data_IF_629269321109
#
_entry.id   IF_629269321109
#
_cell.length_a   1.000
_cell.length_b   1.000
_cell.length_c   1.000
_cell.angle_alpha   90.00
_cell.angle_beta   90.00
_cell.angle_gamma   90.00
#
_symmetry.space_group_name_H-M   'P 1'
#
loop_
_entity.id
_entity.type
_entity.pdbx_description
1 polymer ?
#
# COMPACT_ATOMS: atom_id res chain seq x y z
N UNK A 1 7.47 -25.39 13.98
CA UNK A 1 6.17 -24.00 13.49
C UNK A 1 6.29 -24.20 11.72
N UNK A 2 4.87 -24.55 11.29
CA UNK A 2 4.32 -24.80 9.58
C UNK A 2 4.57 -23.04 9.54
N UNK A 3 5.13 -22.51 8.95
CA UNK A 3 5.63 -21.28 8.11
C UNK A 3 4.19 -20.99 6.93
N UNK A 4 3.23 -20.10 6.83
CA UNK A 4 2.17 -19.93 6.71
C UNK A 4 3.03 -18.86 5.08
N UNK A 5 2.93 -19.53 3.70
CA UNK A 5 3.28 -18.83 3.10
C UNK A 5 2.76 -17.27 2.28
N UNK A 6 1.23 -17.58 2.73
CA UNK A 6 0.49 -16.32 2.39
C UNK A 6 0.67 -15.27 3.56
N UNK A 7 0.95 -15.41 4.64
CA UNK A 7 1.19 -14.14 5.89
C UNK A 7 2.67 -13.73 5.50
N UNK A 8 3.77 -14.95 4.95
CA UNK A 8 4.86 -14.58 4.17
C UNK A 8 4.79 -13.22 3.36
N UNK A 9 4.25 -14.13 2.16
CA UNK A 9 4.51 -13.24 1.27
C UNK A 9 3.49 -11.62 1.22
N UNK A 10 3.10 -11.87 1.91
CA UNK A 10 2.16 -10.20 2.58
C UNK A 10 2.88 -9.47 3.42
N UNK A 11 3.76 -9.84 4.23
CA UNK A 11 4.81 -8.61 4.82
C UNK A 11 5.50 -8.72 4.43
N UNK A 12 6.29 -9.81 3.27
CA UNK A 12 7.36 -9.25 1.96
C UNK A 12 6.35 -7.33 1.12
N UNK A 13 5.46 -7.84 0.88
CA UNK A 13 4.74 -7.00 0.33
C UNK A 13 4.83 -5.43 0.98
N UNK A 14 4.53 -5.60 2.27
CA UNK A 14 5.08 -4.89 3.01
C UNK A 14 5.64 -3.76 3.19
N UNK A 15 7.25 -4.59 3.57
CA UNK A 15 8.53 -4.00 3.33
C UNK A 15 8.39 -3.47 1.95
N UNK A 16 8.49 -4.16 0.88
CA UNK A 16 8.55 -3.42 -0.27
C UNK A 16 7.86 -1.77 -0.53
N UNK A 17 6.49 -2.60 -0.45
CA UNK A 17 5.71 -1.30 -0.48
C UNK A 17 6.26 0.22 0.83
N UNK A 18 6.44 -0.53 1.79
CA UNK A 18 6.93 0.76 2.92
C UNK A 18 8.23 1.43 2.16
N UNK A 19 9.22 0.75 2.06
CA UNK A 19 10.35 1.00 1.21
C UNK A 19 10.06 2.23 0.11
N UNK A 20 9.67 1.69 -0.54
CA UNK A 20 9.28 2.33 -2.43
C UNK A 20 8.09 3.66 -1.56
N UNK A 21 7.44 3.85 -1.04
CA UNK A 21 6.55 4.84 -0.74
C UNK A 21 7.52 5.83 0.02
N UNK A 22 8.23 5.11 0.93
CA UNK A 22 9.50 6.37 1.86
C UNK A 22 10.23 6.75 1.15
N UNK A 23 10.78 6.32 0.14
CA UNK A 23 11.85 6.45 -0.89
C UNK A 23 11.12 7.70 -1.79
N UNK A 24 10.23 7.84 -2.56
CA UNK A 24 9.52 8.22 -3.17
C UNK A 24 9.18 9.54 -2.45
N UNK A 25 8.30 9.47 -1.40
CA UNK A 25 7.71 10.40 -0.24
C UNK A 25 8.98 11.38 0.09
N UNK A 26 10.20 10.90 0.19
CA UNK A 26 11.18 11.56 0.60
C UNK A 26 11.81 12.25 -0.77
N UNK A 27 11.76 11.92 -2.20
CA UNK A 27 12.01 12.95 -3.62
C UNK A 27 10.85 13.67 -3.72
N UNK A 28 9.48 13.24 -3.16
CA UNK A 28 8.63 14.21 -3.13
C UNK A 28 8.48 15.71 -2.23
N UNK A 29 8.70 15.49 -1.13
CA UNK A 29 9.45 16.13 0.15
C UNK A 29 10.59 17.25 -0.45
N UNK A 30 11.60 16.85 -1.42
CA UNK A 30 12.88 17.44 -1.94
C UNK A 30 12.41 18.69 -3.12
N UNK A 31 11.72 18.07 -3.99
CA UNK A 31 11.08 18.56 -5.02
C UNK A 31 10.11 19.63 -4.82
N UNK A 32 9.35 19.42 -3.51
CA UNK A 32 8.63 20.30 -3.13
C UNK A 32 8.94 21.27 -1.71
N UNK A 33 10.38 21.66 -1.19
CA UNK A 33 11.29 22.33 -0.40
C UNK A 33 11.15 23.93 -0.77
N UNK A 34 10.75 23.96 -1.97
CA UNK A 34 10.32 25.76 -1.77
C UNK A 34 9.20 26.07 -1.55
N UNK A 35 7.90 25.01 -0.97
CA UNK A 35 6.74 25.27 -0.67
C UNK A 35 6.76 25.50 1.07
N UNK A 36 5.50 25.84 1.21
CA UNK A 36 5.34 26.07 2.87
C UNK A 36 5.43 24.61 3.56
N UNK A 37 6.04 24.18 4.60
CA UNK A 37 6.12 23.17 5.08
C UNK A 37 4.65 22.45 5.53
N UNK A 38 3.80 23.23 5.37
CA UNK A 38 2.23 22.66 5.69
C UNK A 38 1.74 22.41 4.19
N UNK A 39 1.75 22.77 3.41
CA UNK A 39 1.63 22.12 1.90
C UNK A 39 2.72 21.26 1.50
N UNK A 40 4.03 21.24 1.79
CA UNK A 40 4.91 20.06 1.05
C UNK A 40 4.80 18.72 1.94
N UNK A 41 4.16 18.96 3.40
CA UNK A 41 3.80 17.71 4.59
C UNK A 41 2.67 16.78 4.00
N UNK A 42 1.57 17.98 3.54
CA UNK A 42 -0.07 17.54 3.10
C UNK A 42 0.31 16.96 2.07
N UNK A 43 0.67 17.45 0.51
CA UNK A 43 1.23 16.95 -0.13
C UNK A 43 1.93 15.30 -0.41
N UNK A 44 3.02 15.38 0.27
CA UNK A 44 3.89 14.29 0.73
C UNK A 44 3.09 13.04 1.14
N UNK A 45 2.33 13.38 2.44
CA UNK A 45 2.25 12.51 2.88
C UNK A 45 0.85 11.48 1.73
N UNK A 46 0.24 12.60 0.90
CA UNK A 46 -1.11 12.15 0.26
C UNK A 46 -0.53 11.29 -0.73
N UNK A 47 0.51 11.67 -1.45
CA UNK A 47 1.74 10.93 -2.12
C UNK A 47 2.05 9.30 -1.78
N UNK A 48 2.73 9.83 -0.59
CA UNK A 48 3.23 8.52 -0.44
C UNK A 48 1.93 7.32 0.23
N UNK A 49 0.88 7.72 0.81
CA UNK A 49 -0.40 7.08 0.39
C UNK A 49 -0.70 6.52 -0.61
N UNK A 50 -1.04 7.17 -1.79
CA UNK A 50 -1.57 6.79 -2.90
C UNK A 50 -0.26 5.88 -3.50
N UNK A 51 0.93 5.85 -3.46
CA UNK A 51 2.13 4.72 -4.05
C UNK A 51 1.71 3.61 -2.83
N UNK A 52 1.88 4.04 -1.83
CA UNK A 52 1.67 2.67 -0.67
C UNK A 52 0.46 1.73 -1.41
N UNK A 53 -0.38 2.40 -1.33
CA UNK A 53 -1.57 1.36 -1.41
C UNK A 53 -1.82 1.15 -2.83
N UNK A 54 -1.46 1.86 -3.70
CA UNK A 54 -1.54 1.26 -5.20
C UNK A 54 -0.66 0.19 -5.75
N UNK A 55 0.80 0.24 -4.45
CA UNK A 55 1.91 -0.87 -4.99
C UNK A 55 1.19 -2.02 -4.34
N UNK A 56 0.65 -1.94 -3.01
CA UNK A 56 0.69 -2.95 -2.06
C UNK A 56 -0.86 -3.60 -2.38
N UNK A 57 -1.65 -2.93 -3.78
CA UNK A 57 -3.28 -3.55 -3.75
C UNK A 57 -2.57 -4.34 -5.35
N UNK A 58 -1.22 -4.02 -5.97
CA UNK A 58 -1.23 -4.66 -7.02
C UNK A 58 -0.43 -5.80 -6.66
N UNK A 59 0.62 -5.65 -5.70
CA UNK A 59 1.05 -6.79 -5.36
C UNK A 59 0.33 -7.96 -4.83
N UNK A 60 -0.33 -7.73 -3.85
CA UNK A 60 -1.65 -8.68 -3.42
C UNK A 60 -2.16 -9.04 -4.45
N UNK A 61 -2.76 -8.00 -5.74
CA UNK A 61 -3.47 -9.00 -6.91
C UNK A 61 -2.50 -9.98 -7.44
N UNK A 62 -1.61 -9.52 -7.87
CA UNK A 62 0.05 -10.63 -8.41
C UNK A 62 -0.95 -11.76 -7.74
N UNK A 63 -0.25 -11.49 -6.40
CA UNK A 63 0.26 -12.90 -5.42
C UNK A 63 -0.75 -13.70 -5.39
N UNK A 64 -2.07 -13.54 -5.15
CA UNK A 64 -3.37 -14.23 -5.54
C UNK A 64 -4.14 -14.47 -6.94
N UNK A 65 -3.34 -13.72 -8.18
CA UNK A 65 -3.77 -13.86 -9.23
C UNK A 65 -4.31 -15.35 -9.28
N UNK A 66 -3.87 -16.70 -8.94
CA UNK A 66 -4.17 -17.93 -9.41
C UNK A 66 -5.56 -18.17 -8.61
N UNK A 67 -5.59 -17.50 -7.58
CA UNK A 67 -6.78 -17.14 -6.48
C UNK A 67 -8.55 -17.01 -7.06
N UNK A 68 -7.66 -15.25 -7.65
CA UNK A 68 -8.99 -14.46 -8.43
C UNK A 68 -9.26 -14.73 -9.93
N UNK A 69 -8.79 -15.78 -10.51
CA UNK A 69 -8.73 -16.34 -11.53
C UNK A 69 -10.48 -17.17 -11.61
N UNK A 70 -10.90 -17.57 -10.67
CA UNK A 70 -11.67 -18.26 -9.99
C UNK A 70 -12.74 -17.76 -9.49
N UNK A 71 -12.61 -16.38 -8.88
CA UNK A 71 -13.22 -15.59 -8.10
C UNK A 71 -14.04 -14.29 -9.06
N UNK A 72 -15.24 -14.20 -8.58
CA UNK A 72 -15.71 -13.18 -9.23
C UNK A 72 -15.68 -11.82 -8.83
N UNK A 73 -15.21 -11.07 -9.17
CA UNK A 73 -14.49 -9.33 -9.46
C UNK A 73 -15.08 -8.84 -8.32
N UNK A 74 -16.16 -9.17 -7.94
CA UNK A 74 -17.06 -8.05 -6.54
C UNK A 74 -16.71 -8.52 -5.40
N UNK A 75 -16.21 -10.04 -5.45
CA UNK A 75 -15.72 -10.67 -4.15
C UNK A 75 -13.93 -9.96 -3.94
N UNK A 76 -13.21 -10.30 -5.00
CA UNK A 76 -11.96 -9.67 -5.29
C UNK A 76 -11.77 -7.97 -4.81
N UNK A 77 -12.10 -7.04 -4.90
CA UNK A 77 -12.77 -5.54 -5.06
C UNK A 77 -12.83 -5.76 -3.22
N UNK A 78 -14.07 -6.39 -2.63
CA UNK A 78 -14.51 -6.67 -1.48
C UNK A 78 -13.16 -7.09 -0.59
N UNK A 79 -12.37 -8.27 -0.85
CA UNK A 79 -11.59 -8.21 -0.55
C UNK A 79 -10.15 -7.13 -0.33
N UNK A 80 -9.77 -6.83 -1.39
CA UNK A 80 -8.92 -5.32 -1.49
C UNK A 80 -9.42 -4.48 -0.52
N UNK A 81 -10.70 -4.03 -0.59
CA UNK A 81 -10.89 -2.70 -0.02
C UNK A 81 -10.86 -3.38 1.51
N UNK A 82 -11.48 -4.31 2.17
CA UNK A 82 -11.26 -5.05 3.61
C UNK A 82 -9.81 -4.48 3.98
N UNK A 83 -8.64 -5.34 3.05
CA UNK A 83 -7.53 -5.23 3.25
C UNK A 83 -7.20 -3.65 3.41
N UNK A 84 -7.38 -2.85 2.68
CA UNK A 84 -6.83 -1.89 2.51
C UNK A 84 -7.92 -1.23 4.01
N UNK A 85 -8.50 -1.28 3.99
CA UNK A 85 -9.31 -0.95 5.08
C UNK A 85 -9.27 -1.01 6.29
N UNK A 86 -8.28 -1.97 6.40
CA UNK A 86 -7.72 -2.68 7.56
C UNK A 86 -6.61 -2.13 8.20
N UNK A 87 -6.04 -1.78 7.26
CA UNK A 87 -4.65 -0.64 7.24
C UNK A 87 -4.61 0.66 7.52
N UNK A 88 -6.07 1.37 6.77
CA UNK A 88 -6.01 2.45 6.45
C UNK A 88 -6.69 3.22 8.24
N UNK A 89 -7.73 2.29 8.88
CA UNK A 89 -8.41 2.53 10.00
C UNK A 89 -6.90 2.48 11.40
N UNK A 90 -6.11 1.27 11.12
CA UNK A 90 -5.19 1.61 11.67
C UNK A 90 -4.17 3.20 11.70
N UNK A 91 -4.00 3.82 10.91
CA UNK A 91 -3.77 5.31 10.95
C UNK A 91 -4.11 6.60 11.88
N UNK A 92 -5.31 6.07 11.55
CA UNK A 92 -6.69 7.09 12.26
C UNK A 92 -7.02 6.50 13.69
N UNK A 93 -6.30 5.29 14.49
CA UNK A 93 -6.89 5.83 15.72
C UNK A 93 -5.46 5.39 16.59
#
# INVERSE_FOLDING_TARGET
MKINKQLLQINRNFIICFIASASLSAVAAQLLADYENYQTTTITIIIGYVIYFGLFSTLFYIDNRKRYRTMESKLIKKELLKLISSFGVGEII
#
